data_IF_992713510812
#
_entry.id   IF_992713510812
#
_cell.length_a   1.000
_cell.length_b   1.000
_cell.length_c   1.000
_cell.angle_alpha   90.00
_cell.angle_beta   90.00
_cell.angle_gamma   90.00
#
_symmetry.space_group_name_H-M   'P 1'
#
loop_
_entity.id
_entity.type
_entity.pdbx_description
1 polymer ?
#
# COMPACT_ATOMS: atom_id res chain seq x y z
N UNK A 1 1.93 7.03 -20.05
CA UNK A 1 2.02 6.47 -18.86
C UNK A 1 3.63 6.73 -18.49
N UNK A 2 3.84 7.61 -17.24
CA UNK A 2 5.01 8.02 -16.80
C UNK A 2 5.65 6.78 -16.15
N UNK A 3 6.89 6.48 -16.36
CA UNK A 3 7.56 5.01 -15.91
C UNK A 3 8.23 5.07 -14.84
N UNK A 4 7.86 6.12 -14.36
CA UNK A 4 9.12 7.43 -13.14
C UNK A 4 8.78 6.83 -11.91
N UNK A 5 9.17 6.27 -11.10
CA UNK A 5 9.72 5.43 -9.57
C UNK A 5 8.59 6.45 -9.22
N UNK A 6 7.61 5.90 -8.31
CA UNK A 6 6.54 6.99 -7.30
C UNK A 6 7.65 6.34 -5.62
N UNK A 7 7.77 7.02 -4.63
CA UNK A 7 8.71 7.15 -3.23
C UNK A 7 7.56 7.28 -2.28
N UNK A 8 7.08 6.06 -1.61
CA UNK A 8 6.22 6.38 -0.47
C UNK A 8 7.42 5.95 0.66
N UNK A 9 6.90 7.25 1.43
CA UNK A 9 7.77 7.25 2.74
C UNK A 9 6.74 6.71 3.96
N UNK A 10 6.51 5.10 4.48
CA UNK A 10 5.58 4.76 4.80
C UNK A 10 6.06 4.23 6.55
N UNK A 11 5.43 5.60 7.47
CA UNK A 11 5.98 5.77 9.00
C UNK A 11 8.02 5.40 9.07
N UNK A 12 8.26 6.28 8.15
CA UNK A 12 9.77 6.71 8.37
C UNK A 12 10.39 5.21 7.21
N UNK A 13 9.98 4.21 6.63
CA UNK A 13 10.77 3.58 5.46
C UNK A 13 10.05 3.91 4.39
N UNK A 14 11.04 3.76 3.08
CA UNK A 14 10.90 4.22 2.38
C UNK A 14 10.57 3.02 0.71
N UNK A 15 9.77 2.57 0.26
CA UNK A 15 9.03 1.85 -0.43
C UNK A 15 8.99 2.46 -1.91
N UNK A 16 9.54 2.09 -3.29
CA UNK A 16 9.90 2.17 -4.54
C UNK A 16 8.16 1.53 -4.72
N UNK A 17 7.90 2.11 -6.02
CA UNK A 17 6.58 1.52 -6.34
C UNK A 17 6.36 2.24 -8.02
N UNK A 18 5.33 2.34 -9.03
CA UNK A 18 5.13 2.48 -10.00
C UNK A 18 2.94 3.44 -9.89
N UNK A 19 2.98 4.19 -10.01
CA UNK A 19 1.48 5.08 -10.16
C UNK A 19 0.64 3.58 -11.33
N UNK A 20 1.46 2.82 -12.20
CA UNK A 20 0.47 1.92 -12.42
C UNK A 20 -0.08 0.45 -11.39
N UNK A 21 1.09 0.82 -10.47
CA UNK A 21 0.71 -0.67 -9.43
C UNK A 21 0.09 -0.09 -8.55
N UNK A 22 -0.13 1.33 -8.12
CA UNK A 22 -0.90 1.72 -7.14
C UNK A 22 -2.47 2.43 -7.75
N UNK A 23 -2.14 2.06 -9.12
CA UNK A 23 -3.80 2.28 -9.73
C UNK A 23 -4.35 0.51 -10.06
N UNK A 24 -3.36 0.03 -10.12
CA UNK A 24 -3.35 -1.10 -10.91
C UNK A 24 -5.09 -2.15 -9.95
N UNK A 25 -5.28 -1.37 -9.27
CA UNK A 25 -6.89 -2.39 -8.80
C UNK A 25 -7.41 -1.38 -8.07
N UNK A 26 -8.61 -0.72 -8.16
CA UNK A 26 -9.85 -0.06 -7.93
C UNK A 26 -10.09 -0.68 -6.75
N UNK A 27 -9.91 -0.62 -5.66
CA UNK A 27 -10.49 -0.93 -4.36
C UNK A 27 -11.53 0.31 -3.84
N UNK A 28 -12.69 0.69 -4.30
CA UNK A 28 -13.45 1.46 -4.55
C UNK A 28 -13.00 2.70 -5.26
N UNK A 29 -13.81 4.11 -5.46
CA UNK A 29 -13.26 5.07 -6.11
C UNK A 29 -12.95 5.39 -5.15
N UNK A 30 -12.71 5.83 -3.89
CA UNK A 30 -12.19 6.74 -2.84
C UNK A 30 -10.88 5.89 -2.35
N UNK A 31 -10.59 4.70 -3.46
CA UNK A 31 -9.08 4.21 -2.78
C UNK A 31 -8.06 5.30 -2.15
N UNK A 32 -7.30 5.06 -1.22
CA UNK A 32 -6.42 6.24 -0.65
C UNK A 32 -5.22 6.37 -1.62
N UNK A 33 -5.24 5.44 -2.48
CA UNK A 33 -3.85 5.72 -3.14
C UNK A 33 -4.32 6.53 -4.62
N UNK A 34 -5.60 6.33 -4.95
CA UNK A 34 -6.13 6.76 -6.48
C UNK A 34 -6.10 8.25 -6.47
N UNK A 35 -5.88 9.33 -5.04
CA UNK A 35 -6.26 10.84 -4.57
C UNK A 35 -4.70 10.99 -4.07
N UNK A 36 -3.86 10.23 -3.81
CA UNK A 36 -2.42 10.64 -4.08
C UNK A 36 -1.57 11.45 -5.36
N UNK A 37 -1.33 12.90 -4.67
CA UNK A 37 -0.45 13.86 -5.64
C UNK A 37 1.15 13.48 -5.99
N UNK A 38 1.00 12.30 -6.73
CA UNK A 38 2.44 11.93 -6.75
C UNK A 38 3.51 13.14 -7.69
N UNK A 39 3.14 13.77 -7.91
CA UNK A 39 4.17 15.38 -8.36
C UNK A 39 5.11 15.50 -7.36
N UNK A 40 5.10 15.49 -6.00
CA UNK A 40 5.80 16.07 -5.20
C UNK A 40 7.08 14.84 -4.81
N UNK A 41 7.25 13.79 -5.36
CA UNK A 41 8.54 13.24 -5.71
C UNK A 41 8.98 12.16 -4.32
N UNK A 42 8.15 12.40 -3.24
CA UNK A 42 8.00 11.64 -1.90
C UNK A 42 7.00 11.57 -1.31
N UNK A 43 5.63 10.56 -1.23
CA UNK A 43 4.49 10.53 -0.61
C UNK A 43 4.58 10.25 0.70
N UNK A 44 4.29 10.94 1.92
CA UNK A 44 4.41 10.57 3.39
C UNK A 44 2.92 9.80 3.66
N UNK A 45 2.95 8.47 4.40
CA UNK A 45 2.24 7.63 4.70
C UNK A 45 2.48 7.31 6.31
N UNK A 46 1.39 7.73 7.03
CA UNK A 46 1.53 7.44 8.73
C UNK A 46 0.50 6.36 8.84
N UNK A 47 1.57 4.92 8.30
CA UNK A 47 1.27 3.62 8.89
C UNK A 47 2.43 2.90 8.66
N UNK A 48 2.00 1.57 9.40
CA UNK A 48 3.33 0.64 9.93
C UNK A 48 3.43 0.28 8.36
N UNK A 49 5.22 -0.14 8.67
CA UNK A 49 5.79 -0.10 6.82
C UNK A 49 5.73 -1.64 7.17
N UNK A 50 5.73 -2.79 8.34
CA UNK A 50 5.87 -4.07 8.40
C UNK A 50 4.47 -4.59 7.50
N UNK A 51 3.22 -3.98 7.49
CA UNK A 51 1.93 -4.04 7.21
C UNK A 51 2.25 -3.84 5.87
N UNK A 52 2.22 -2.42 5.64
CA UNK A 52 2.43 -1.99 4.31
C UNK A 52 3.25 -3.11 2.85
N UNK A 53 4.30 -3.95 3.10
CA UNK A 53 4.57 -5.02 2.20
C UNK A 53 3.53 -5.32 1.98
N UNK A 54 2.69 -6.33 2.38
CA UNK A 54 1.55 -6.94 1.87
C UNK A 54 0.82 -6.27 1.44
N UNK A 55 0.21 -4.97 1.71
CA UNK A 55 -0.82 -3.70 0.84
C UNK A 55 -0.24 -4.06 -0.49
N UNK A 56 1.70 -3.86 -1.15
CA UNK A 56 2.19 -3.66 -1.79
C UNK A 56 2.04 -4.78 -2.84
N UNK A 57 2.77 -6.17 -2.13
CA UNK A 57 2.53 -7.32 -2.74
C UNK A 57 1.06 -7.31 -3.58
N UNK A 58 0.20 -7.51 -3.03
CA UNK A 58 -1.28 -7.34 -3.28
C UNK A 58 -1.57 -6.41 -4.53
N UNK A 59 -1.33 -5.04 -4.53
CA UNK A 59 -1.06 -4.49 -5.63
C UNK A 59 -0.35 -4.65 -6.91
N UNK A 60 0.64 -5.57 -6.79
CA UNK A 60 1.34 -5.83 -8.10
C UNK A 60 1.19 -7.27 -8.44
N UNK A 61 0.49 -8.28 -7.75
CA UNK A 61 0.70 -9.65 -8.01
C UNK A 61 -1.15 -10.36 -7.92
N UNK A 62 -1.76 -9.25 -7.09
CA UNK A 62 -2.90 -9.87 -6.69
C UNK A 62 -3.25 -10.64 -5.91
N UNK A 63 -2.08 -10.86 -5.32
CA UNK A 63 -1.96 -12.08 -3.87
C UNK A 63 -1.40 -11.47 -2.44
N UNK A 64 -2.02 -12.20 -1.64
CA UNK A 64 -1.66 -11.06 -0.47
C UNK A 64 -1.06 -13.10 0.56
N UNK A 65 0.77 -13.08 0.24
CA UNK A 65 0.96 -13.94 0.84
C UNK A 65 0.98 -13.64 2.61
N UNK A 66 0.30 -13.76 2.76
CA UNK A 66 0.33 -14.11 4.87
C UNK A 66 1.46 -14.65 5.50
N UNK A 67 2.14 -14.26 5.98
CA UNK A 67 3.35 -15.49 6.90
C UNK A 67 1.83 -16.57 7.31
N UNK A 68 2.71 -17.84 7.12
CA UNK A 68 1.82 -19.12 8.02
C UNK A 68 1.97 -18.83 9.45
N UNK A 69 2.23 -17.56 10.02
CA UNK A 69 1.52 -16.69 11.57
C UNK A 69 0.56 -16.24 11.46
N UNK A 70 -0.43 -16.95 12.08
CA UNK A 70 -1.74 -17.14 12.67
C UNK A 70 -1.53 -15.52 13.29
N UNK A 71 -0.78 -15.16 14.04
CA UNK A 71 -0.77 -13.67 14.75
C UNK A 71 -0.39 -12.76 13.61
N UNK A 72 0.49 -12.30 12.58
CA UNK A 72 0.27 -11.27 11.80
C UNK A 72 -0.73 -11.38 10.90
N UNK A 73 -1.34 -12.69 10.79
CA UNK A 73 -2.87 -12.91 9.71
C UNK A 73 -3.79 -11.80 10.77
N UNK A 74 -3.90 -11.89 12.02
CA UNK A 74 -4.71 -11.55 12.84
C UNK A 74 -4.34 -9.87 13.01
N UNK A 75 -3.70 -9.46 12.89
CA UNK A 75 -3.62 -8.20 12.97
C UNK A 75 -3.55 -7.65 11.96
N UNK A 76 -3.68 -7.84 10.63
CA UNK A 76 -3.46 -7.62 9.22
C UNK A 76 -5.20 -7.76 9.10
N UNK A 77 -6.05 -8.52 9.94
CA UNK A 77 -6.98 -8.26 9.91
C UNK A 77 -7.98 -6.98 10.65
N UNK A 78 -7.62 -6.94 11.96
CA UNK A 78 -7.38 -5.82 12.77
C UNK A 78 -7.79 -4.46 11.94
N UNK A 79 -6.08 -4.34 11.47
CA UNK A 79 -5.97 -2.99 10.58
C UNK A 79 -6.95 -2.51 9.20
N UNK A 80 -7.17 -3.68 8.59
CA UNK A 80 -7.55 -3.60 7.11
C UNK A 80 -9.43 -3.44 7.58
N UNK A 81 -9.98 -3.55 9.07
CA UNK A 81 -11.26 -3.21 9.46
C UNK A 81 -11.67 -1.67 10.02
N UNK A 82 -10.45 -1.51 10.56
CA UNK A 82 -10.12 0.07 11.10
C UNK A 82 -9.89 1.37 10.12
N UNK A 83 -9.20 0.56 9.21
CA UNK A 83 -9.15 0.95 7.75
C UNK A 83 -10.30 1.30 6.80
N UNK A 84 -11.29 1.08 6.76
CA UNK A 84 -12.46 1.32 5.87
C UNK A 84 -13.99 1.40 6.55
N UNK A 85 -14.09 2.15 7.53
CA UNK A 85 -15.23 2.92 8.03
C UNK A 85 -15.08 4.23 8.03
#
# INVERSE_FOLDING_TARGET
>A
MSSAPVVLNVGGTKFSTSEATLKSRPTSEDCFFTTLDYSKGEVFIDRDPTLFKYILNYLRDGRVMFPDDALTTALLFQEAKVGIS
#
